data_IF_693276362574
#
_entry.id   IF_693276362574
#
_cell.length_a   1.000
_cell.length_b   1.000
_cell.length_c   1.000
_cell.angle_alpha   90.00
_cell.angle_beta   90.00
_cell.angle_gamma   90.00
#
_symmetry.space_group_name_H-M   'P 1'
#
loop_
_entity.id
_entity.type
_entity.pdbx_description
1 polymer ?
#
# COMPACT_ATOMS: atom_id res chain seq x y z
N UNK A 1 34.07 59.85 -3.16
CA UNK A 1 34.45 59.94 -1.79
C UNK A 1 33.90 58.79 -1.18
N UNK A 2 34.29 57.69 -1.03
CA UNK A 2 34.27 56.66 0.18
C UNK A 2 33.29 55.86 0.03
N UNK A 3 33.36 54.60 -0.04
CA UNK A 3 32.36 53.48 0.09
C UNK A 3 31.78 53.49 1.34
N UNK A 4 30.79 52.82 1.57
CA UNK A 4 30.85 51.58 2.39
C UNK A 4 29.86 50.57 1.85
N UNK A 5 30.03 49.20 2.29
CA UNK A 5 29.85 47.44 2.38
C UNK A 5 28.54 47.96 3.26
N UNK A 6 27.80 46.71 2.94
CA UNK A 6 26.88 45.77 3.56
C UNK A 6 25.69 44.76 2.91
N UNK A 7 26.45 43.71 2.32
CA UNK A 7 25.19 42.71 2.30
C UNK A 7 24.39 42.19 3.05
N UNK A 8 23.29 41.55 3.32
CA UNK A 8 22.77 40.48 4.01
C UNK A 8 22.02 39.48 3.07
N UNK A 9 22.81 38.61 2.37
CA UNK A 9 21.88 37.41 2.07
C UNK A 9 20.91 37.33 2.76
N UNK A 10 19.65 37.38 2.77
CA UNK A 10 18.33 36.17 3.35
C UNK A 10 18.33 34.54 2.59
N UNK A 11 19.23 34.25 3.15
CA UNK A 11 19.39 32.41 2.91
C UNK A 11 17.97 32.31 3.68
N UNK A 12 16.60 32.03 2.80
CA UNK A 12 15.67 31.42 3.59
C UNK A 12 15.71 30.04 3.20
N UNK A 13 16.16 28.89 3.71
CA UNK A 13 16.24 27.42 4.26
C UNK A 13 14.85 27.26 3.91
N UNK A 14 14.65 26.40 2.64
CA UNK A 14 13.21 25.95 2.20
C UNK A 14 13.49 24.23 3.67
N UNK A 15 13.02 25.19 4.49
CA UNK A 15 12.29 23.67 5.19
C UNK A 15 11.95 23.05 4.46
N UNK A 16 11.85 21.74 3.72
CA UNK A 16 10.83 20.92 3.26
C UNK A 16 10.32 20.18 4.97
N UNK A 17 8.83 20.78 5.27
CA UNK A 17 8.22 19.91 6.22
C UNK A 17 8.28 18.60 5.57
N UNK A 18 8.73 17.59 5.48
CA UNK A 18 8.38 16.26 5.81
C UNK A 18 6.56 16.05 5.84
N UNK A 19 5.93 16.13 5.08
CA UNK A 19 4.53 15.82 5.03
C UNK A 19 4.67 14.04 6.01
N UNK A 20 4.13 14.01 7.02
CA UNK A 20 4.09 12.79 7.14
C UNK A 20 3.28 11.95 6.26
N UNK A 21 3.93 10.56 6.09
CA UNK A 21 3.09 9.64 5.17
C UNK A 21 1.48 9.67 5.68
N UNK A 22 0.70 10.25 4.71
CA UNK A 22 -0.90 9.92 4.67
C UNK A 22 -0.72 8.31 4.52
N UNK A 23 -0.29 7.51 5.75
CA UNK A 23 -0.85 5.99 6.16
C UNK A 23 -2.45 5.97 5.86
N UNK A 24 -2.94 5.46 4.86
CA UNK A 24 -4.01 5.45 4.63
C UNK A 24 -4.72 4.07 5.30
N UNK A 25 -5.60 4.18 6.36
CA UNK A 25 -6.06 3.34 7.11
C UNK A 25 -4.96 2.68 8.46
N UNK A 26 -5.65 1.87 9.20
CA UNK A 26 -4.57 0.91 10.75
C UNK A 26 -5.03 -0.36 9.60
N UNK A 27 -3.71 -1.38 10.20
CA UNK A 27 -3.57 -2.74 9.73
C UNK A 27 -3.55 -3.13 8.00
N UNK A 28 -4.17 -3.93 7.74
CA UNK A 28 -3.60 -4.35 6.39
C UNK A 28 -3.70 -3.02 5.60
N UNK A 29 -4.79 -2.74 5.72
CA UNK A 29 -5.89 -1.38 4.85
C UNK A 29 -4.56 -0.26 4.93
N UNK A 30 -3.60 -0.41 5.97
CA UNK A 30 -2.49 0.94 5.76
C UNK A 30 -1.03 0.48 5.50
N UNK A 31 -0.97 -0.87 5.56
CA UNK A 31 0.33 -1.76 5.47
C UNK A 31 0.65 -2.17 3.70
N UNK A 32 -0.38 -3.03 3.65
CA UNK A 32 -0.55 -4.04 2.50
C UNK A 32 -1.41 -3.42 1.30
N UNK A 33 -2.67 -3.13 1.64
CA UNK A 33 -3.67 -2.54 0.50
C UNK A 33 -4.35 -1.63 0.83
N UNK A 34 -5.16 -0.97 -0.16
CA UNK A 34 -5.88 0.08 0.32
C UNK A 34 -7.70 -0.38 0.76
N UNK A 35 -8.94 0.52 0.64
CA UNK A 35 -9.57 -0.33 1.20
C UNK A 35 -10.55 -1.35 -0.06
N UNK A 36 -9.94 -1.20 -1.36
CA UNK A 36 -10.27 -2.28 -2.24
C UNK A 36 -9.39 -2.35 -3.10
N UNK A 37 -8.45 -3.64 -3.59
CA UNK A 37 -7.44 -4.14 -4.13
C UNK A 37 -7.89 -5.30 -5.53
N UNK A 38 -7.41 -5.91 -6.12
CA UNK A 38 -7.52 -6.49 -7.08
C UNK A 38 -7.25 -7.90 -6.51
N UNK A 39 -7.87 -9.06 -6.08
CA UNK A 39 -7.12 -9.91 -5.58
C UNK A 39 -7.03 -11.33 -6.85
N UNK A 40 -7.69 -10.39 -8.17
CA UNK A 40 -6.95 -11.38 -9.20
C UNK A 40 -8.14 -10.12 -10.28
N UNK A 41 -7.08 -10.20 -11.19
CA UNK A 41 -6.15 -10.27 -11.60
C UNK A 41 -4.78 -9.44 -10.77
N UNK A 42 -3.83 -10.14 -10.93
CA UNK A 42 -2.82 -9.26 -9.52
C UNK A 42 -2.30 -7.76 -9.88
N UNK A 43 -2.83 -6.63 -9.09
CA UNK A 43 -2.61 -5.60 -8.91
C UNK A 43 -1.22 -4.84 -8.66
N UNK A 44 -0.56 -4.13 -10.00
CA UNK A 44 0.50 -3.23 -9.26
C UNK A 44 0.53 -3.08 -8.19
N UNK A 45 2.06 -2.73 -7.27
CA UNK A 45 2.30 -2.52 -5.86
C UNK A 45 1.82 -1.51 -5.19
N UNK A 46 0.79 -1.77 -4.46
CA UNK A 46 -0.04 -0.84 -3.36
C UNK A 46 1.40 -0.12 -2.63
N UNK A 47 0.66 1.77 -2.40
CA UNK A 47 1.30 2.64 -1.52
C UNK A 47 0.27 3.65 -1.03
N UNK A 48 0.15 3.48 -0.05
CA UNK A 48 -0.81 4.86 0.18
C UNK A 48 -0.62 6.05 -0.32
N UNK A 49 0.78 6.49 -0.64
CA UNK A 49 1.08 7.50 -1.11
C UNK A 49 0.47 8.02 -2.20
N UNK A 50 0.35 6.91 -3.26
CA UNK A 50 0.13 6.82 -4.91
C UNK A 50 -1.92 6.57 -4.82
N UNK A 51 -2.23 5.74 -3.93
CA UNK A 51 -3.15 5.13 -4.17
C UNK A 51 -4.73 5.53 -4.57
N UNK A 52 -4.53 6.66 -4.47
CA UNK A 52 -5.40 8.05 -4.79
C UNK A 52 -4.97 9.10 -5.72
N UNK A 53 -3.93 8.76 -7.01
CA UNK A 53 -3.42 9.44 -7.89
C UNK A 53 -3.45 8.49 -8.97
N UNK A 54 -4.22 9.07 -10.29
CA UNK A 54 -4.99 8.55 -11.26
C UNK A 54 -3.42 8.29 -12.06
N UNK A 55 -3.82 7.08 -12.92
CA UNK A 55 -4.45 6.27 -13.65
C UNK A 55 -4.84 5.02 -12.34
N UNK A 56 -3.56 4.74 -11.65
CA UNK A 56 -3.13 2.90 -11.20
C UNK A 56 -2.66 3.04 -9.55
N UNK A 57 -3.11 4.15 -8.79
CA UNK A 57 -2.38 4.47 -7.65
C UNK A 57 -1.25 3.86 -7.17
N UNK A 58 -0.14 4.14 -8.28
CA UNK A 58 0.99 3.03 -8.05
C UNK A 58 2.34 4.39 -8.72
N UNK A 59 3.41 4.34 -8.18
CA UNK A 59 4.13 4.70 -8.69
C UNK A 59 5.01 3.52 -9.62
N UNK A 60 4.37 2.49 -9.64
CA UNK A 60 5.32 1.47 -10.75
C UNK A 60 4.39 1.51 -12.00
N UNK A 61 5.28 1.57 -13.02
CA UNK A 61 4.44 0.89 -14.13
C UNK A 61 4.60 -0.29 -14.45
N UNK A 62 3.89 -0.80 -15.39
CA UNK A 62 3.47 -2.26 -16.17
C UNK A 62 4.88 -3.43 -15.62
N UNK A 63 4.94 -4.28 -14.94
CA UNK A 63 5.61 -5.21 -14.82
C UNK A 63 5.23 -6.61 -15.46
N UNK A 64 5.67 -7.64 -14.72
CA UNK A 64 4.82 -9.31 -15.11
C UNK A 64 3.16 -8.78 -15.28
N UNK A 65 2.80 -9.33 -16.67
CA UNK A 65 1.48 -9.21 -16.78
C UNK A 65 0.82 -10.59 -16.41
N UNK A 66 -0.50 -10.61 -16.39
CA UNK A 66 -1.51 -11.78 -15.67
C UNK A 66 -1.77 -12.27 -17.54
N UNK A 67 -1.80 -13.51 -17.52
CA UNK A 67 -2.33 -14.22 -18.63
C UNK A 67 -3.94 -14.25 -18.39
N UNK A 68 -4.96 -13.61 -19.13
CA UNK A 68 -5.76 -12.96 -19.38
C UNK A 68 -6.68 -13.33 -20.38
N UNK A 69 -7.73 -14.09 -20.25
CA UNK A 69 -8.69 -14.95 -21.56
C UNK A 69 -9.36 -14.08 -21.93
N UNK A 70 -9.70 -13.98 -24.12
CA UNK A 70 -10.08 -13.36 -24.66
C UNK A 70 -11.57 -13.00 -24.33
N UNK A 71 -12.29 -14.36 -23.88
CA UNK A 71 -13.96 -14.74 -23.56
C UNK A 71 -14.11 -15.20 -21.98
N UNK A 72 -14.82 -14.66 -21.35
CA UNK A 72 -15.19 -14.86 -20.03
C UNK A 72 -14.27 -14.22 -18.63
N UNK A 73 -13.41 -13.65 -19.29
CA UNK A 73 -12.98 -13.22 -18.56
C UNK A 73 -13.27 -12.49 -17.06
N UNK A 74 -12.94 -12.56 -15.89
CA UNK A 74 -13.28 -12.38 -14.75
C UNK A 74 -12.08 -11.36 -13.80
N UNK A 75 -12.74 -10.32 -12.60
CA UNK A 75 -12.20 -9.87 -11.58
C UNK A 75 -12.29 -9.86 -10.70
N UNK A 76 -11.63 -9.98 -9.65
CA UNK A 76 -11.74 -10.63 -8.38
C UNK A 76 -11.18 -9.34 -7.25
N UNK A 77 -12.00 -9.12 -6.31
CA UNK A 77 -11.82 -8.19 -5.64
C UNK A 77 -11.51 -8.57 -4.24
N UNK A 78 -10.40 -7.98 -3.64
CA UNK A 78 -10.63 -8.41 -1.85
C UNK A 78 -10.71 -6.54 -1.21
N UNK A 79 -12.11 -6.26 -0.94
CA UNK A 79 -12.21 -5.36 -0.25
C UNK A 79 -12.52 -5.45 1.49
N UNK A 80 -11.83 -4.46 1.74
CA UNK A 80 -11.73 -4.45 3.34
C UNK A 80 -12.05 -3.33 3.97
N UNK A 81 -12.67 -2.08 3.09
CA UNK A 81 -13.77 -1.63 3.56
C UNK A 81 -14.82 -0.97 2.32
N UNK A 82 -15.94 -0.73 2.78
CA UNK A 82 -16.98 -0.34 1.87
C UNK A 82 -16.56 0.70 0.64
N UNK A 83 -17.06 0.63 -0.45
CA UNK A 83 -16.73 1.44 -1.57
C UNK A 83 -17.64 2.49 -2.02
N UNK A 84 -17.74 2.97 -2.89
CA UNK A 84 -19.11 3.14 -4.11
C UNK A 84 -18.58 3.50 -5.04
N UNK A 85 -19.01 4.57 -6.23
CA UNK A 85 -19.18 4.42 -7.46
C UNK A 85 -17.86 3.48 -8.43
N UNK A 86 -17.86 2.48 -8.12
CA UNK A 86 -16.91 1.36 -8.69
C UNK A 86 -17.11 1.56 -9.59
N UNK A 87 -15.62 1.28 -10.48
CA UNK A 87 -15.34 1.10 -12.23
C UNK A 87 -14.50 0.77 -12.40
N UNK A 88 -14.71 -0.44 -13.18
CA UNK A 88 -13.53 -1.06 -14.24
C UNK A 88 -13.57 -0.86 -15.48
N UNK A 89 -12.15 0.07 -15.67
CA UNK A 89 -11.95 0.01 -17.19
C UNK A 89 -11.01 -0.48 -17.99
N UNK A 90 -11.15 -0.36 -19.47
CA UNK A 90 -9.59 -1.36 -19.77
C UNK A 90 -9.25 -0.47 -20.66
N UNK A 91 -7.55 -0.46 -20.50
CA UNK A 91 -7.28 0.02 -21.65
C UNK A 91 -6.14 -0.70 -22.37
N UNK A 92 -5.99 -0.83 -23.75
CA UNK A 92 -5.34 -1.71 -24.60
C UNK A 92 -4.26 -0.76 -25.30
N UNK A 93 -2.99 -1.65 -24.59
CA UNK A 93 -1.71 -0.73 -25.12
C UNK A 93 -0.45 -1.30 -24.30
N UNK A 94 0.77 -1.39 -24.42
CA UNK A 94 2.15 -2.19 -23.70
C UNK A 94 2.39 -1.14 -22.39
N UNK A 95 1.47 0.23 -21.67
CA UNK A 95 1.66 1.28 -20.93
C UNK A 95 0.50 2.45 -20.82
N UNK A 96 -0.15 2.02 -20.06
CA UNK A 96 -1.35 3.02 -20.19
C UNK A 96 -1.16 3.83 -18.74
N UNK A 97 -1.04 5.19 -19.22
CA UNK A 97 -0.32 6.17 -18.14
C UNK A 97 -0.90 7.76 -17.79
N UNK A 98 -2.27 7.28 -18.50
CA UNK A 98 -3.26 8.97 -18.90
C UNK A 98 -4.83 8.34 -18.54
N UNK A 99 -5.33 8.70 -17.51
CA UNK A 99 -7.07 8.94 -17.17
C UNK A 99 -8.05 8.49 -18.63
N UNK A 100 -7.29 9.19 -19.85
CA UNK A 100 -7.71 9.09 -20.68
C UNK A 100 -7.69 8.12 -21.63
N UNK A 101 -6.83 7.13 -21.52
CA UNK A 101 -6.66 5.79 -22.05
C UNK A 101 -7.50 4.43 -21.65
N UNK A 102 -8.43 4.77 -20.73
CA UNK A 102 -9.43 3.99 -20.20
C UNK A 102 -10.61 3.96 -20.66
N UNK A 103 -11.15 3.92 -21.59
CA UNK A 103 -12.21 4.54 -22.48
C UNK A 103 -13.02 3.50 -22.39
N UNK A 104 -13.27 1.95 -22.14
CA UNK A 104 -13.98 1.15 -22.15
C UNK A 104 -14.51 0.82 -21.07
N UNK A 105 -15.55 1.13 -20.02
CA UNK A 105 -16.27 0.57 -18.84
C UNK A 105 -16.23 -1.48 -19.91
N UNK A 106 -15.82 -2.13 -18.98
CA UNK A 106 -15.53 -3.47 -18.34
C UNK A 106 -17.18 -4.23 -17.30
N UNK A 107 -17.22 -3.63 -16.83
CA UNK A 107 -17.62 -3.95 -15.86
C UNK A 107 -18.87 -3.33 -15.93
N UNK A 108 -20.37 -3.26 -15.80
CA UNK A 108 -21.36 -2.64 -15.59
C UNK A 108 -22.24 -2.53 -14.28
N UNK A 109 -22.52 -1.74 -14.48
CA UNK A 109 -23.71 -1.03 -12.43
C UNK A 109 -23.08 -1.63 -11.33
N UNK A 110 -21.74 -1.27 -10.84
CA UNK A 110 -21.36 -1.54 -9.45
C UNK A 110 -21.62 -0.23 -8.72
N UNK A 111 -22.32 0.21 -7.82
CA UNK A 111 -23.01 1.65 -7.47
C UNK A 111 -22.17 1.41 -5.91
N UNK A 112 -21.70 0.18 -5.43
CA UNK A 112 -21.66 0.35 -3.75
C UNK A 112 -21.04 -1.33 -3.84
N UNK A 113 -20.09 -1.28 -3.16
CA UNK A 113 -19.46 -2.77 -2.87
C UNK A 113 -19.31 -2.80 -1.39
N UNK A 114 -19.40 -3.80 -0.45
CA UNK A 114 -19.33 -3.89 1.25
C UNK A 114 -17.84 -4.68 1.09
N UNK A 115 -17.23 -4.57 2.15
CA UNK A 115 -16.00 -5.04 2.77
C UNK A 115 -16.04 -6.86 2.71
N UNK A 116 -15.10 -7.61 2.42
CA UNK A 116 -15.11 -9.10 1.72
C UNK A 116 -14.88 -9.19 0.55
N UNK A 117 -15.37 -10.03 -0.18
CA UNK A 117 -14.56 -10.41 -1.23
C UNK A 117 -15.65 -10.40 -2.47
N UNK A 118 -15.76 -9.98 -3.64
CA UNK A 118 -16.72 -9.58 -4.81
C UNK A 118 -16.11 -9.90 -6.24
N UNK A 119 -16.29 -11.08 -6.98
CA UNK A 119 -15.93 -11.20 -8.10
C UNK A 119 -16.84 -10.47 -9.25
N UNK A 120 -16.06 -10.41 -10.53
CA UNK A 120 -17.16 -9.58 -11.31
C UNK A 120 -17.03 -10.33 -12.67
N UNK A 121 -17.53 -10.77 -14.02
CA UNK A 121 -17.31 -10.69 -15.02
C UNK A 121 -16.89 -9.88 -15.42
N UNK A 122 -16.13 -9.84 -16.98
CA UNK A 122 -15.91 -8.82 -17.64
C UNK A 122 -16.51 -8.91 -18.53
N UNK A 123 -17.56 -7.97 -19.43
CA UNK A 123 -17.89 -8.11 -20.69
C UNK A 123 -16.83 -8.24 -21.63
N UNK A 124 -17.63 -8.50 -23.08
CA UNK A 124 -16.98 -9.11 -24.24
C UNK A 124 -15.67 -8.03 -24.56
N UNK A 125 -14.75 -8.96 -24.96
CA UNK A 125 -13.42 -7.59 -25.60
C UNK A 125 -13.62 -7.88 -27.03
N UNK A 126 -13.66 -6.83 -27.50
CA UNK A 126 -13.61 -6.34 -28.60
C UNK A 126 -13.26 -6.87 -29.82
N UNK A 127 -13.75 -7.83 -31.04
CA UNK A 127 -12.92 -8.97 -31.74
C UNK A 127 -11.83 -8.44 -32.40
N UNK A 128 -11.38 -7.15 -32.32
CA UNK A 128 -10.23 -6.86 -33.21
C UNK A 128 -8.95 -7.59 -32.15
N UNK A 129 -9.11 -7.68 -30.98
CA UNK A 129 -8.04 -8.06 -29.78
C UNK A 129 -7.29 -9.17 -30.42
N UNK A 130 -6.58 -9.51 -30.32
CA UNK A 130 -5.82 -11.00 -30.10
C UNK A 130 -5.03 -11.42 -29.55
N UNK A 131 -4.57 -12.51 -29.54
CA UNK A 131 -4.02 -13.35 -28.08
C UNK A 131 -2.46 -12.54 -28.19
N UNK A 132 -2.08 -12.46 -27.17
CA UNK A 132 -0.54 -11.49 -27.24
C UNK A 132 -1.03 -10.09 -26.80
N UNK A 133 -2.13 -9.26 -27.05
CA UNK A 133 -2.27 -8.49 -27.12
C UNK A 133 -2.15 -8.10 -25.53
N UNK A 134 -1.34 -7.01 -24.89
CA UNK A 134 -1.35 -6.21 -24.05
C UNK A 134 -2.26 -5.35 -23.37
N UNK A 135 -2.90 -5.27 -21.85
CA UNK A 135 -4.03 -4.06 -21.88
C UNK A 135 -3.79 -3.89 -20.24
N UNK A 136 -4.26 -2.94 -19.78
CA UNK A 136 -4.27 -2.39 -18.34
C UNK A 136 -6.31 -2.46 -18.27
N UNK A 137 -6.17 -3.56 -16.90
CA UNK A 137 -7.52 -3.05 -16.19
C UNK A 137 -7.39 -2.15 -15.31
N UNK A 138 -8.15 -1.30 -15.05
CA UNK A 138 -8.20 0.01 -13.89
C UNK A 138 -9.61 -0.47 -13.09
N UNK A 139 -9.01 -0.38 -12.04
CA UNK A 139 -9.98 -0.04 -11.02
C UNK A 139 -10.44 1.34 -10.49
N UNK A 140 -11.44 2.22 -10.13
CA UNK A 140 -11.81 3.16 -9.48
C UNK A 140 -13.01 3.47 -9.02
N UNK A 141 -12.56 3.55 -7.80
CA UNK A 141 -13.66 3.84 -6.88
C UNK A 141 -13.54 4.55 -5.85
N UNK A 142 -14.62 5.21 -4.96
CA UNK A 142 -14.81 6.01 -3.65
C UNK A 142 -14.84 5.35 -2.71
N UNK A 143 -13.86 5.84 -1.63
CA UNK A 143 -14.40 5.52 -0.27
C UNK A 143 -13.59 6.62 0.53
N UNK A 144 -14.26 6.46 1.74
CA UNK A 144 -13.73 7.08 3.02
C UNK A 144 -13.37 6.97 4.06
N UNK A 145 -11.75 6.66 4.08
CA UNK A 145 -11.29 5.49 5.13
C UNK A 145 -11.12 6.28 6.15
N UNK A 146 -11.16 6.27 7.56
CA UNK A 146 -11.34 5.92 8.89
C UNK A 146 -11.31 7.42 9.13
N UNK A 147 -12.78 8.42 8.62
CA UNK A 147 -12.93 9.73 8.68
C UNK A 147 -11.56 10.80 8.14
N UNK A 148 -11.15 9.87 7.81
CA UNK A 148 -9.55 10.58 6.56
C UNK A 148 -10.50 11.78 5.80
N UNK A 149 -9.91 13.30 5.49
CA UNK A 149 -10.31 14.20 5.33
C UNK A 149 -11.70 14.66 6.04
N UNK A 150 -12.03 14.14 6.89
CA UNK A 150 -13.46 14.72 7.88
C UNK A 150 -14.52 13.71 7.52
N UNK A 151 -14.12 12.44 6.83
CA UNK A 151 -15.26 11.85 6.11
C UNK A 151 -15.45 11.84 4.73
N UNK A 152 -14.76 12.42 4.15
CA UNK A 152 -15.48 13.08 2.78
C UNK A 152 -14.55 11.65 2.35
N UNK A 153 -15.38 11.44 0.90
CA UNK A 153 -15.26 9.95 0.15
C UNK A 153 -13.87 10.49 -1.14
N UNK A 154 -12.88 10.12 -0.91
CA UNK A 154 -11.81 10.23 -2.22
C UNK A 154 -11.58 9.18 -2.96
N UNK A 155 -10.83 9.52 -3.84
CA UNK A 155 -10.74 8.74 -4.81
C UNK A 155 -10.20 8.04 -4.79
N UNK A 156 -10.22 6.55 -5.74
CA UNK A 156 -8.51 5.28 -5.29
C UNK A 156 -8.70 5.03 -6.34
N UNK A 157 -7.74 4.61 -6.98
CA UNK A 157 -6.90 3.96 -8.13
C UNK A 157 -6.53 2.80 -7.56
N UNK A 158 -6.57 1.48 -8.88
CA UNK A 158 -5.71 0.20 -8.95
C UNK A 158 -5.46 -0.09 -10.51
N UNK A 159 -4.45 -0.51 -10.63
CA UNK A 159 -4.41 -1.06 -12.09
C UNK A 159 -4.07 -2.42 -12.19
N UNK A 160 -4.55 -3.46 -12.63
CA UNK A 160 -3.88 -4.92 -12.68
C UNK A 160 -3.51 -5.18 -14.72
N UNK A 161 -2.21 -5.43 -14.82
CA UNK A 161 -1.89 -5.35 -16.44
C UNK A 161 -1.48 -6.86 -16.37
N UNK A 162 -2.43 -6.95 -18.18
CA UNK A 162 -2.76 -8.27 -18.53
C UNK A 162 -2.20 -8.36 -19.59
N UNK A 163 -2.30 -9.67 -20.00
CA UNK A 163 -1.68 -10.12 -21.77
C UNK A 163 -2.95 -10.55 -21.98
N UNK A 164 -3.49 -10.71 -23.47
CA UNK A 164 -4.61 -12.01 -23.35
C UNK A 164 -4.30 -13.11 -24.01
N UNK A 165 -4.73 -14.27 -23.85
CA UNK A 165 -4.46 -15.43 -24.48
C UNK A 165 -5.68 -15.69 -24.82
N UNK A 166 -5.59 -17.07 -25.53
CA UNK A 166 -6.71 -18.21 -26.32
C UNK A 166 -7.46 -18.75 -24.98
N UNK A 167 -8.62 -18.63 -25.23
CA UNK A 167 -9.24 -19.15 -23.90
C UNK A 167 -9.08 -20.52 -23.64
N UNK A 168 -8.48 -21.47 -24.71
CA UNK A 168 -8.25 -22.78 -24.50
C UNK A 168 -7.20 -22.72 -23.47
N UNK A 169 -6.13 -21.78 -24.06
CA UNK A 169 -4.70 -21.71 -23.31
C UNK A 169 -4.95 -21.29 -21.21
N UNK A 170 -6.16 -20.88 -21.24
CA UNK A 170 -6.25 -20.10 -20.07
C UNK A 170 -6.80 -21.58 -18.94
N UNK A 171 -5.85 -21.82 -18.17
CA UNK A 171 -6.05 -22.91 -17.01
C UNK A 171 -6.53 -22.40 -15.81
N UNK A 172 -6.37 -21.06 -15.03
CA UNK A 172 -6.40 -20.42 -14.26
C UNK A 172 -7.81 -20.42 -13.36
N UNK A 173 -7.73 -21.33 -12.40
CA UNK A 173 -9.14 -21.13 -11.57
C UNK A 173 -9.48 -19.73 -10.84
N UNK A 174 -9.67 -18.85 -11.18
CA UNK A 174 -10.20 -17.69 -10.76
C UNK A 174 -10.74 -18.09 -9.55
N UNK A 175 -10.43 -17.17 -8.17
CA UNK A 175 -11.96 -17.59 -7.06
C UNK A 175 -12.51 -16.75 -7.21
N UNK A 176 -13.16 -16.91 -7.51
CA UNK A 176 -14.73 -16.36 -8.54
C UNK A 176 -15.80 -16.53 -7.84
N UNK A 177 -15.98 -16.04 -6.32
CA UNK A 177 -17.15 -15.67 -5.43
C UNK A 177 -17.56 -14.77 -4.87
N UNK A 178 -18.83 -14.82 -4.38
CA UNK A 178 -19.25 -13.50 -3.54
C UNK A 178 -19.66 -13.22 -2.20
N UNK A 179 -19.20 -13.08 -1.25
CA UNK A 179 -19.12 -13.31 0.45
C UNK A 179 -18.79 -11.61 0.61
N UNK A 180 -19.85 -11.48 2.20
CA UNK A 180 -19.54 -10.14 2.48
C UNK A 180 -19.10 -10.31 4.06
N UNK A 181 -18.18 -9.85 4.73
CA UNK A 181 -17.19 -9.67 6.04
C UNK A 181 -18.87 -10.15 7.48
N UNK A 182 -20.10 -9.20 6.77
CA UNK A 182 -21.06 -9.32 7.72
C UNK A 182 -21.79 -10.57 7.79
N UNK A 183 -21.26 -11.61 6.86
CA UNK A 183 -22.16 -13.25 7.03
C UNK A 183 -20.68 -14.38 8.06
N UNK A 184 -19.84 -13.57 8.11
CA UNK A 184 -18.60 -14.16 9.06
C UNK A 184 -19.51 -14.21 10.23
N UNK A 185 -20.31 -15.75 10.94
CA UNK A 185 -20.28 -15.46 12.33
C UNK A 185 -19.24 -15.93 12.88
N UNK A 186 -18.24 -14.90 13.52
CA UNK A 186 -17.31 -15.30 14.28
C UNK A 186 -17.73 -15.73 15.69
N UNK A 187 -17.05 -16.91 16.64
CA UNK A 187 -17.74 -17.40 17.79
C UNK A 187 -18.00 -16.37 18.12
N UNK A 188 -19.10 -15.91 18.98
CA UNK A 188 -18.60 -14.96 20.57
C UNK A 188 -18.46 -16.09 21.23
N UNK A 189 -16.82 -15.30 21.63
CA UNK A 189 -16.49 -15.41 23.08
C UNK A 189 -16.95 -15.29 23.92
N UNK A 190 -18.28 -15.80 24.53
CA UNK A 190 -19.27 -15.23 25.29
C UNK A 190 -18.27 -16.22 26.96
N UNK A 191 -17.55 -15.16 27.63
CA UNK A 191 -17.17 -15.96 28.70
C UNK A 191 -18.85 -15.86 29.95
N UNK A 192 -18.45 -17.01 30.10
CA UNK A 192 -19.33 -18.00 31.05
C UNK A 192 -20.43 -17.14 32.43
N UNK A 193 -21.26 -17.77 32.33
CA UNK A 193 -21.92 -18.30 33.14
C UNK A 193 -23.36 -19.18 33.45
N UNK A 194 -22.83 -20.51 33.81
CA UNK A 194 -24.00 -21.37 33.82
C UNK A 194 -25.23 -21.56 34.02
N UNK A 195 -26.37 -21.93 33.29
CA UNK A 195 -26.99 -22.39 33.43
C UNK A 195 -27.59 -23.46 32.72
N UNK A 196 -27.39 -24.91 32.69
CA UNK A 196 -27.86 -25.86 32.19
C UNK A 196 -29.43 -25.56 31.83
N UNK A 197 -29.83 -26.67 30.56
CA UNK A 197 -31.03 -27.08 30.92
C UNK A 197 -30.68 -27.63 29.65
N UNK A 198 -30.13 -29.41 29.30
CA UNK A 198 -30.13 -30.55 28.53
C UNK A 198 -31.75 -30.53 28.04
N UNK A 199 -31.62 -31.26 26.69
CA UNK A 199 -31.79 -32.36 25.77
C UNK A 199 -31.83 -32.68 24.43
N UNK A 200 -31.87 -33.64 23.84
CA UNK A 200 -30.90 -33.84 22.95
C UNK A 200 -31.48 -34.12 21.52
N UNK A 201 -30.57 -34.38 20.43
CA UNK A 201 -30.63 -35.12 18.87
C UNK A 201 -29.47 -34.33 18.02
N UNK A 202 -28.54 -35.00 17.58
CA UNK A 202 -28.04 -36.96 18.00
C UNK A 202 -26.78 -36.54 17.00
N UNK A 203 -25.50 -37.07 17.27
CA UNK A 203 -24.55 -38.07 16.44
C UNK A 203 -23.77 -37.34 15.77
N UNK A 204 -22.69 -36.91 15.90
CA UNK A 204 -21.04 -37.61 15.66
C UNK A 204 -20.15 -37.34 14.39
N UNK A 205 -18.72 -37.18 14.48
CA UNK A 205 -17.90 -37.70 15.47
C UNK A 205 -16.85 -36.64 14.94
N UNK A 206 -15.55 -36.52 15.83
CA UNK A 206 -14.31 -35.65 16.56
C UNK A 206 -13.04 -36.34 15.98
N UNK A 207 -12.66 -35.58 15.27
CA UNK A 207 -11.29 -35.74 15.42
C UNK A 207 -10.49 -34.39 15.96
N UNK A 208 -10.11 -34.23 17.14
CA UNK A 208 -9.20 -33.19 17.94
C UNK A 208 -7.61 -34.03 17.38
N UNK A 209 -7.23 -33.33 17.12
CA UNK A 209 -6.10 -32.44 18.24
C UNK A 209 -4.91 -31.54 17.27
N UNK A 210 -4.64 -30.21 18.24
CA UNK A 210 -3.33 -29.77 17.29
C UNK A 210 -3.00 -28.16 17.15
N UNK A 211 -2.74 -27.58 18.71
CA UNK A 211 -2.95 -26.62 19.23
C UNK A 211 -1.73 -25.78 18.27
N UNK A 212 -2.05 -24.64 17.88
CA UNK A 212 -1.26 -22.89 17.99
C UNK A 212 -1.86 -22.06 18.44
N UNK A 213 -1.56 -21.37 19.55
CA UNK A 213 -2.32 -20.64 20.16
C UNK A 213 -1.92 -19.23 18.98
N UNK A 214 -2.99 -18.01 18.15
CA UNK A 214 -2.45 -17.42 18.23
C UNK A 214 -3.56 -16.70 18.70
N UNK A 215 -3.86 -15.43 19.90
CA UNK A 215 -4.67 -14.81 20.66
C UNK A 215 -5.37 -14.08 19.97
N UNK A 216 -6.57 -13.39 20.52
CA UNK A 216 -7.18 -12.88 20.85
C UNK A 216 -7.59 -11.65 19.55
N UNK A 217 -8.25 -11.57 18.94
CA UNK A 217 -9.11 -9.97 18.78
C UNK A 217 -9.78 -9.27 19.48
N UNK A 218 -8.91 -7.93 19.67
CA UNK A 218 -9.59 -7.22 20.62
C UNK A 218 -10.06 -6.04 20.05
N UNK A 219 -10.79 -5.42 20.61
CA UNK A 219 -11.94 -4.09 20.43
C UNK A 219 -10.72 -3.17 19.36
N UNK A 220 -11.40 -2.15 18.94
CA UNK A 220 -10.53 -1.40 18.21
C UNK A 220 -10.20 -0.24 18.87
N UNK A 221 -11.32 -0.09 20.61
CA UNK A 221 -10.87 1.29 21.40
C UNK A 221 -9.19 0.20 22.77
N UNK A 222 -9.09 -0.88 22.42
CA UNK A 222 -8.02 -1.80 23.03
C UNK A 222 -6.88 -1.49 22.97
N UNK A 223 -6.40 -1.81 21.48
CA UNK A 223 -4.85 -1.59 20.48
C UNK A 223 -4.68 -0.73 21.08
N UNK A 224 -5.88 0.68 20.67
CA UNK A 224 -5.07 2.17 21.09
C UNK A 224 -4.13 2.87 22.50
N UNK A 225 -4.20 2.25 23.32
CA UNK A 225 -3.66 1.90 24.74
C UNK A 225 -2.39 1.50 24.42
N UNK A 226 -1.78 0.38 23.94
CA UNK A 226 -0.37 -0.29 24.03
C UNK A 226 0.27 0.24 22.66
N UNK A 227 -0.16 0.78 21.72
CA UNK A 227 0.85 1.04 20.71
C UNK A 227 1.58 2.76 21.22
N UNK A 228 0.53 3.49 21.57
CA UNK A 228 0.66 5.04 21.85
C UNK A 228 1.91 4.31 23.01
N UNK A 229 1.09 3.57 24.28
CA UNK A 229 2.63 2.97 25.17
C UNK A 229 3.84 2.70 24.93
N UNK A 230 4.29 2.18 23.90
CA UNK A 230 5.48 1.36 23.29
C UNK A 230 6.65 2.87 23.12
N UNK A 231 5.72 3.76 22.30
CA UNK A 231 6.53 4.93 21.54
C UNK A 231 6.89 5.62 22.95
N UNK A 232 5.93 5.89 23.83
CA UNK A 232 6.55 7.05 25.07
C UNK A 232 7.74 6.62 25.77
N UNK A 233 7.36 4.87 26.15
CA UNK A 233 8.81 4.36 27.09
C UNK A 233 9.69 4.24 26.59
N UNK A 234 9.58 3.91 24.75
CA UNK A 234 11.42 3.70 24.46
C UNK A 234 11.72 4.60 24.18
N UNK A 235 11.35 6.05 24.07
CA UNK A 235 11.62 7.52 23.68
C UNK A 235 12.30 8.00 25.17
N UNK A 236 11.50 7.36 26.16
CA UNK A 236 12.00 7.72 27.47
C UNK A 236 13.58 7.10 27.98
N UNK A 237 13.48 5.50 27.41
CA UNK A 237 14.49 4.90 27.83
C UNK A 237 15.39 5.62 27.10
N UNK A 238 15.65 5.65 25.62
CA UNK A 238 16.84 6.34 24.34
C UNK A 238 16.99 7.73 25.42
N UNK A 239 16.07 8.25 26.02
CA UNK A 239 16.68 9.63 26.21
C UNK A 239 17.23 9.55 27.44
N UNK A 240 17.01 8.41 28.59
CA UNK A 240 17.81 8.36 30.19
C UNK A 240 18.81 7.87 29.77
N UNK A 241 19.11 6.58 28.60
CA UNK A 241 20.44 5.88 28.62
C UNK A 241 21.72 7.75 27.57
N UNK A 242 20.82 8.07 26.88
CA UNK A 242 21.76 9.22 26.30
C UNK A 242 22.35 10.10 27.01
N UNK A 243 21.02 10.55 28.11
CA UNK A 243 21.42 11.74 29.16
C UNK A 243 22.98 11.08 30.29
N UNK A 244 22.34 9.36 30.32
CA UNK A 244 23.81 9.14 31.21
C UNK A 244 25.03 8.86 30.60
N UNK A 245 24.91 9.10 29.37
CA UNK A 245 26.36 8.64 28.48
C UNK A 245 26.76 9.76 28.39
N UNK A 246 25.89 11.17 28.54
CA UNK A 246 26.56 12.49 27.93
C UNK A 246 27.19 12.70 29.42
N UNK A 247 26.37 12.39 30.31
CA UNK A 247 27.07 12.62 32.13
C UNK A 247 28.41 12.05 32.64
N UNK A 248 28.44 11.10 31.83
CA UNK A 248 29.95 10.15 32.28
C UNK A 248 30.95 10.85 30.90
N UNK A 249 30.77 11.51 30.15
CA UNK A 249 31.72 11.71 29.21
C UNK A 249 32.35 13.42 29.90
N UNK A 250 32.93 13.43 30.97
CA UNK A 250 34.42 14.28 31.63
C UNK A 250 35.13 14.38 29.84
N UNK A 251 35.15 15.64 29.54
CA UNK A 251 36.07 16.08 28.35
C UNK A 251 37.42 15.67 28.92
N UNK A 252 38.27 14.80 27.83
CA UNK A 252 39.58 15.34 27.49
C UNK A 252 40.26 15.51 26.89
N UNK A 253 41.45 16.84 27.07
CA UNK A 253 41.67 17.08 26.66
C UNK A 253 42.16 16.60 24.92
N UNK A 254 41.80 17.49 23.53
CA UNK A 254 42.45 17.08 22.39
C UNK A 254 43.81 17.43 22.39
N UNK A 255 44.97 16.85 22.18
CA UNK A 255 46.27 16.55 21.41
C UNK A 255 46.06 17.35 20.01
N UNK A 256 46.70 18.17 19.63
CA UNK A 256 46.31 19.01 18.32
C UNK A 256 47.83 18.75 17.43
N UNK A 257 48.08 17.46 17.15
CA UNK A 257 49.59 17.43 16.82
C UNK A 257 49.09 15.93 15.73
N UNK A 258 48.51 16.24 14.46
CA UNK A 258 48.05 15.00 13.54
C UNK A 258 47.37 15.87 12.28
N UNK A 259 47.65 16.67 12.21
CA UNK A 259 47.12 17.46 11.20
C UNK A 259 48.37 18.18 10.38
N UNK A 260 49.49 17.91 10.62
CA UNK A 260 50.58 18.74 9.21
C UNK A 260 51.19 17.85 8.67
N UNK A 261 51.16 16.15 8.59
CA UNK A 261 52.10 15.67 7.66
C UNK A 261 51.51 15.40 6.59
N UNK A 262 49.60 15.65 6.01
CA UNK A 262 49.77 14.79 5.10
C UNK A 262 49.24 15.75 3.82
N UNK A 263 49.93 16.82 3.69
CA UNK A 263 49.64 17.79 2.74
C UNK A 263 50.78 17.99 1.39
N UNK A 264 52.13 17.05 1.88
CA UNK A 264 53.19 17.46 0.99
C UNK A 264 53.77 16.56 0.34
N UNK A 265 53.12 16.14 -0.78
CA UNK A 265 53.92 14.87 -1.71
C UNK A 265 53.03 14.77 -3.48
N UNK A 266 52.87 15.34 -4.18
CA UNK A 266 53.12 15.12 -5.23
C UNK A 266 53.22 16.21 -6.49
N UNK A 267 53.84 16.53 -7.21
CA UNK A 267 54.39 17.32 -8.53
C UNK A 267 53.93 15.34 -9.75
N UNK A 268 53.63 16.16 -10.87
CA UNK A 268 53.55 17.16 -11.82
C UNK A 268 53.11 16.08 -12.77
N UNK A 269 52.63 16.50 -13.83
CA UNK A 269 52.52 16.45 -15.28
C UNK A 269 52.49 17.79 -16.33
N UNK A 270 53.30 17.95 -16.63
CA UNK A 270 53.71 18.44 -18.56
C UNK A 270 52.55 18.22 -18.93
N UNK A 271 51.71 19.71 -19.95
CA UNK A 271 51.20 19.51 -21.40
C UNK A 271 52.23 21.08 -21.93
N UNK A 272 52.79 20.59 -23.27
CA UNK A 272 53.52 21.28 -24.08
C UNK A 272 52.81 21.52 -25.23
N UNK A 273 52.51 22.61 -25.42
CA UNK A 273 52.79 23.26 -27.16
C UNK A 273 51.42 24.50 -26.88
N UNK A 274 51.30 25.69 -27.78
CA UNK A 274 52.37 26.35 -28.93
C UNK A 274 52.09 27.83 -29.24
N UNK A 275 52.45 28.84 -29.17
CA UNK A 275 52.38 29.90 -30.49
C UNK A 275 52.66 31.36 -30.22
N UNK A 276 53.82 31.93 -30.86
CA UNK A 276 54.11 33.09 -31.08
C UNK A 276 54.59 33.90 -30.27
#
# INVERSE_FOLDING_TARGET
MKFNKLSYLAVLTGGRLALGQEVHGEGAEGIEMGPVAFLWPADRPWSAEADNIAPCGSASGPTNRTHYPLSQGSVSLSIADDAWNVAFSIAYGNNSTAQSDFTQQVVDNITAIEAGHQCYKVADIPDAVEPGTNATIQLEYWSSMDDELGGRNQSFYACADITFVETEDFDIQVPCFNVRASEFNLPKDDGDEDSATTKPSGAGETNTEGSDAFGSGLTSGAKAGIAVGVIVASLAIVGAVAFVVLRKRKPAPVDQERAIAASKGMANVTSANSRN
#
